data_IF_933060582308
#
_entry.id   IF_933060582308
#
_cell.length_a   1.000
_cell.length_b   1.000
_cell.length_c   1.000
_cell.angle_alpha   90.00
_cell.angle_beta   90.00
_cell.angle_gamma   90.00
#
_symmetry.space_group_name_H-M   'P 1'
#
loop_
_entity.id
_entity.type
_entity.pdbx_description
1 polymer ?
#
# COMPACT_ATOMS: atom_id res chain seq x y z
N UNK A 1 -42.70 3.80 -5.57
CA UNK A 1 -42.00 2.73 -5.81
C UNK A 1 -41.37 3.41 -6.97
N UNK A 2 -39.77 3.95 -6.82
CA UNK A 2 -39.58 4.90 -8.23
C UNK A 2 -38.31 3.54 -8.79
N UNK A 3 -38.67 2.76 -9.96
CA UNK A 3 -38.15 1.75 -11.03
C UNK A 3 -37.15 2.78 -11.70
N UNK A 4 -36.82 3.66 -11.29
CA UNK A 4 -35.25 4.61 -12.09
C UNK A 4 -34.54 4.70 -11.55
N UNK A 5 -34.23 4.48 -10.28
CA UNK A 5 -32.51 4.36 -9.84
C UNK A 5 -31.61 4.03 -10.58
N UNK A 6 -31.04 5.19 -11.38
CA UNK A 6 -29.93 4.23 -12.38
C UNK A 6 -29.04 3.41 -11.15
N UNK A 7 -28.99 2.14 -12.31
CA UNK A 7 -28.24 1.03 -11.73
C UNK A 7 -26.98 0.53 -11.94
N UNK A 8 -25.96 0.97 -10.86
CA UNK A 8 -24.73 1.01 -10.95
C UNK A 8 -24.29 -0.81 -10.60
N UNK A 9 -24.84 -1.90 -11.88
CA UNK A 9 -24.21 -2.81 -12.14
C UNK A 9 -22.52 -3.62 -12.04
N UNK A 10 -21.89 -2.73 -12.42
CA UNK A 10 -20.89 -2.49 -12.59
C UNK A 10 -19.77 -2.28 -11.34
N UNK A 11 -20.34 -1.53 -10.39
CA UNK A 11 -19.64 -1.04 -9.07
C UNK A 11 -20.00 -2.33 -8.49
N UNK A 12 -21.28 -2.38 -8.30
CA UNK A 12 -21.47 -4.00 -7.61
C UNK A 12 -20.77 -5.15 -7.63
N UNK A 13 -20.25 -5.26 -8.80
CA UNK A 13 -19.40 -6.40 -9.19
C UNK A 13 -18.22 -6.13 -9.03
N UNK A 14 -17.91 -5.00 -9.07
CA UNK A 14 -16.63 -5.00 -9.01
C UNK A 14 -16.28 -5.23 -7.26
N UNK A 15 -17.37 -4.31 -6.46
CA UNK A 15 -17.45 -4.55 -4.65
C UNK A 15 -17.28 -5.88 -4.00
N UNK A 16 -18.31 -6.52 -4.83
CA UNK A 16 -18.21 -8.04 -4.51
C UNK A 16 -16.91 -9.13 -4.90
N UNK A 17 -16.33 -8.58 -6.01
CA UNK A 17 -15.10 -9.16 -6.76
C UNK A 17 -14.03 -8.69 -5.38
N UNK A 18 -13.79 -7.69 -4.96
CA UNK A 18 -13.18 -7.09 -4.23
C UNK A 18 -12.80 -8.21 -2.97
N UNK A 19 -13.83 -8.57 -2.59
CA UNK A 19 -14.02 -8.89 -1.39
C UNK A 19 -13.69 -10.13 -1.52
N UNK A 20 -14.05 -10.97 -2.81
CA UNK A 20 -13.44 -12.29 -3.26
C UNK A 20 -12.20 -12.73 -3.05
N UNK A 21 -11.70 -11.71 -4.11
CA UNK A 21 -10.16 -11.49 -4.72
C UNK A 21 -9.56 -11.29 -3.30
N UNK A 22 -9.85 -10.07 -2.16
CA UNK A 22 -9.18 -9.88 -0.88
C UNK A 22 -8.74 -11.43 -0.54
N UNK A 23 -9.66 -12.02 -0.39
CA UNK A 23 -9.28 -13.51 0.69
C UNK A 23 -8.58 -14.12 0.08
N UNK A 24 -9.08 -14.32 -1.24
CA UNK A 24 -7.95 -15.22 -2.43
C UNK A 24 -6.46 -14.84 -2.13
N UNK A 25 -6.45 -13.57 -2.30
CA UNK A 25 -4.71 -13.01 -2.12
C UNK A 25 -4.32 -12.81 -0.94
N UNK A 26 -5.00 -12.92 -0.07
CA UNK A 26 -4.53 -12.98 1.21
C UNK A 26 -4.13 -14.45 2.05
N UNK A 27 -5.06 -15.65 1.17
CA UNK A 27 -4.47 -17.25 0.84
C UNK A 27 -3.35 -17.51 0.79
N UNK A 28 -3.27 -16.93 -0.80
CA UNK A 28 -2.12 -17.59 -1.26
C UNK A 28 -0.82 -16.63 -0.76
N UNK A 29 -0.52 -15.31 0.02
CA UNK A 29 0.35 -15.20 0.62
C UNK A 29 0.69 -15.16 1.83
N UNK A 30 -0.49 -15.60 2.71
CA UNK A 30 0.10 -16.24 3.80
C UNK A 30 0.48 -17.64 3.65
N UNK A 31 -0.13 -19.00 2.75
CA UNK A 31 0.34 -20.01 1.94
C UNK A 31 2.03 -19.85 1.71
N UNK A 32 2.42 -18.96 1.00
CA UNK A 32 3.23 -18.71 0.43
C UNK A 32 4.42 -18.33 1.64
N UNK A 33 4.16 -17.34 2.79
CA UNK A 33 4.99 -17.35 3.85
C UNK A 33 4.97 -18.44 4.74
N UNK A 34 4.27 -19.30 4.93
CA UNK A 34 3.82 -20.57 5.21
C UNK A 34 5.57 -21.87 4.60
N UNK A 35 4.81 -21.73 3.31
CA UNK A 35 6.39 -22.69 2.51
C UNK A 35 7.29 -22.33 2.78
N UNK A 36 7.83 -20.85 2.59
CA UNK A 36 8.72 -20.47 2.86
C UNK A 36 9.54 -20.55 4.20
N UNK A 37 8.98 -20.27 4.99
CA UNK A 37 9.19 -20.25 6.84
C UNK A 37 9.48 -22.11 6.36
N UNK A 38 8.31 -22.84 6.31
CA UNK A 38 8.51 -24.32 6.79
C UNK A 38 10.25 -24.54 5.65
N UNK A 39 10.45 -24.14 4.68
CA UNK A 39 11.92 -24.35 3.77
C UNK A 39 12.87 -23.85 4.70
N UNK A 40 13.07 -23.29 5.20
CA UNK A 40 13.64 -22.58 6.22
C UNK A 40 13.97 -23.31 7.55
N UNK A 41 13.75 -24.53 8.13
CA UNK A 41 13.41 -25.58 8.75
C UNK A 41 12.89 -24.81 10.19
N UNK A 42 12.54 -23.57 10.17
CA UNK A 42 11.99 -23.38 11.19
C UNK A 42 12.98 -21.86 12.02
N UNK A 43 13.87 -21.75 11.41
CA UNK A 43 15.02 -21.02 11.71
C UNK A 43 15.13 -19.62 11.52
N UNK A 44 13.59 -19.44 10.54
CA UNK A 44 13.39 -17.93 10.42
C UNK A 44 12.96 -17.30 11.50
N UNK A 45 12.92 -16.57 12.40
CA UNK A 45 12.35 -15.90 13.67
C UNK A 45 11.46 -15.38 12.75
N UNK A 46 10.04 -15.11 12.97
CA UNK A 46 9.06 -14.34 12.75
C UNK A 46 8.82 -13.24 13.39
N UNK A 47 9.22 -11.73 13.37
CA UNK A 47 9.03 -10.65 14.29
C UNK A 47 7.96 -10.49 15.00
N UNK A 48 7.38 -10.80 16.43
CA UNK A 48 6.33 -10.56 16.99
C UNK A 48 5.11 -9.46 16.57
N UNK A 49 6.59 -8.31 16.41
CA UNK A 49 6.12 -6.75 16.27
C UNK A 49 5.15 -6.58 14.55
N UNK A 50 5.76 -7.55 13.99
CA UNK A 50 5.33 -7.46 12.62
C UNK A 50 3.85 -8.19 12.48
N UNK A 51 3.52 -9.30 13.17
CA UNK A 51 2.29 -10.17 13.40
C UNK A 51 1.62 -8.90 14.07
N UNK A 52 1.78 -8.39 15.08
CA UNK A 52 0.66 -7.41 15.64
C UNK A 52 0.57 -6.30 14.85
N UNK A 53 1.54 -5.73 13.97
CA UNK A 53 1.10 -4.73 13.21
C UNK A 53 0.20 -4.89 12.29
N UNK A 54 0.67 -6.16 11.75
CA UNK A 54 -0.37 -6.89 10.35
C UNK A 54 -1.69 -7.19 10.62
N UNK A 55 -1.90 -7.31 12.21
CA UNK A 55 -3.30 -7.56 12.56
C UNK A 55 -3.82 -6.34 13.40
N UNK A 56 -3.32 -5.33 13.95
CA UNK A 56 -3.45 -4.17 14.23
C UNK A 56 -3.98 -3.15 13.05
N UNK A 57 -3.44 -3.02 12.08
CA UNK A 57 -3.85 -2.61 10.38
C UNK A 57 -4.55 -3.19 9.93
N UNK A 58 -4.84 -4.16 9.76
CA UNK A 58 -6.14 -5.38 9.38
C UNK A 58 -7.22 -4.71 10.48
N UNK A 59 -7.28 -4.49 11.39
CA UNK A 59 -8.55 -4.46 11.94
C UNK A 59 -8.84 -3.30 12.46
N UNK A 60 -7.60 -2.07 12.48
CA UNK A 60 -7.91 -1.20 11.83
C UNK A 60 -8.79 -0.49 10.70
N UNK A 61 -8.17 -0.76 9.94
CA UNK A 61 -8.68 -1.02 8.10
C UNK A 61 -10.38 -0.93 8.40
N UNK A 62 -10.52 -2.49 9.24
CA UNK A 62 -11.63 -3.43 8.67
C UNK A 62 -12.98 -2.02 9.46
N UNK A 63 -12.44 -1.85 10.92
CA UNK A 63 -13.52 -1.09 11.33
C UNK A 63 -13.93 -0.09 10.05
N UNK A 64 -13.06 1.27 10.21
CA UNK A 64 -13.10 2.71 9.59
C UNK A 64 -13.88 2.45 8.04
N UNK A 65 -13.63 1.29 7.05
CA UNK A 65 -14.25 0.88 6.30
C UNK A 65 -15.61 0.24 6.43
N UNK A 66 -15.69 -0.43 7.40
CA UNK A 66 -17.04 -1.08 7.88
C UNK A 66 -17.81 0.44 8.37
N UNK A 67 -17.44 1.39 8.78
CA UNK A 67 -18.00 2.58 8.75
C UNK A 67 -18.63 3.59 7.55
N UNK A 68 -17.43 3.24 6.52
CA UNK A 68 -18.34 3.63 5.22
C UNK A 68 -19.21 3.17 4.86
N UNK A 69 -19.45 2.05 4.80
CA UNK A 69 -20.31 0.90 4.68
C UNK A 69 -21.65 1.17 5.09
N UNK A 70 -21.26 1.27 6.34
CA UNK A 70 -22.65 1.26 6.97
C UNK A 70 -23.67 3.02 7.13
N UNK A 71 -22.30 3.75 6.65
CA UNK A 71 -22.68 5.27 6.49
C UNK A 71 -23.28 5.29 5.03
N UNK A 72 -23.01 4.54 4.14
CA UNK A 72 -23.54 4.78 3.01
C UNK A 72 -24.83 4.07 2.70
N UNK A 73 -25.10 2.89 3.47
CA UNK A 73 -26.14 1.75 3.70
C UNK A 73 -27.54 2.66 4.33
N UNK A 74 -27.12 3.28 5.56
CA UNK A 74 -27.78 4.46 6.11
C UNK A 74 -28.67 5.45 5.25
N UNK A 75 -27.65 6.08 4.42
CA UNK A 75 -28.49 7.02 3.42
C UNK A 75 -29.17 6.58 2.64
N UNK A 76 -28.58 5.43 1.89
CA UNK A 76 -29.56 4.23 0.91
C UNK A 76 -30.86 4.02 1.45
N UNK A 77 -30.04 3.55 2.45
CA UNK A 77 -32.19 3.09 3.20
C UNK A 77 -32.82 4.52 3.62
N UNK A 78 -32.59 5.59 4.06
CA UNK A 78 -33.31 6.61 4.32
C UNK A 78 -33.91 7.35 2.95
N UNK A 79 -33.13 7.33 1.93
CA UNK A 79 -33.58 7.37 0.40
C UNK A 79 -35.11 6.82 0.23
N UNK A 80 -34.73 5.57 0.64
CA UNK A 80 -35.40 4.58 0.36
C UNK A 80 -36.56 4.20 0.90
N UNK A 81 -36.75 4.89 2.39
CA UNK A 81 -37.22 4.57 3.34
C UNK A 81 -37.91 3.07 4.05
N UNK A 82 -36.37 2.84 4.37
CA UNK A 82 -35.98 1.35 4.52
C UNK A 82 -35.68 1.30 6.08
N UNK A 83 -36.40 0.61 6.76
CA UNK A 83 -36.50 0.49 8.17
C UNK A 83 -34.91 -0.05 8.70
N UNK A 84 -34.08 0.57 9.08
CA UNK A 84 -32.65 0.56 9.47
C UNK A 84 -32.60 -1.66 9.78
N UNK A 85 -33.40 -1.24 10.70
CA UNK A 85 -33.71 -2.42 11.78
C UNK A 85 -33.86 -4.26 10.98
N UNK A 86 -34.09 -3.68 9.35
CA UNK A 86 -33.77 -4.53 8.59
C UNK A 86 -32.86 -5.59 8.23
N UNK A 87 -31.46 -4.85 8.68
CA UNK A 87 -29.93 -5.08 8.62
C UNK A 87 -29.72 -6.28 9.80
N UNK A 88 -30.39 -5.81 11.05
CA UNK A 88 -30.17 -6.04 12.26
C UNK A 88 -31.03 -7.32 12.72
N UNK A 89 -32.42 -7.26 12.18
CA UNK A 89 -33.28 -7.95 12.86
C UNK A 89 -33.69 -9.26 12.08
N UNK A 90 -34.03 -9.97 12.35
CA UNK A 90 -35.13 -11.72 12.22
C UNK A 90 -35.21 -11.33 10.58
N UNK A 91 -35.67 -10.46 10.06
CA UNK A 91 -35.54 -10.25 8.27
C UNK A 91 -34.94 -9.89 7.70
N UNK A 92 -33.56 -10.53 7.93
CA UNK A 92 -32.58 -10.05 7.33
C UNK A 92 -32.33 -10.78 5.55
N UNK A 93 -33.16 -9.72 4.79
CA UNK A 93 -33.06 -10.09 3.32
C UNK A 93 -31.87 -9.46 2.80
N UNK A 94 -30.81 -10.62 2.12
CA UNK A 94 -29.86 -10.38 1.38
C UNK A 94 -30.16 -9.84 -0.22
N UNK A 95 -31.67 -9.82 -0.53
CA UNK A 95 -32.17 -8.36 -1.85
C UNK A 95 -31.94 -7.26 -1.60
N UNK A 96 -31.88 -6.89 0.09
CA UNK A 96 -31.16 -5.48 0.05
C UNK A 96 -29.98 -4.88 0.48
N UNK A 97 -29.10 -6.05 0.28
CA UNK A 97 -27.74 -5.85 0.35
C UNK A 97 -26.91 -5.64 -1.12
N UNK A 98 -28.06 -6.67 -2.07
CA UNK A 98 -27.81 -6.21 -3.29
C UNK A 98 -28.42 -5.14 -3.94
N UNK A 99 -29.47 -5.15 -3.87
CA UNK A 99 -29.98 -3.64 -4.25
C UNK A 99 -29.49 -2.27 -3.60
N UNK A 100 -28.66 -2.41 -2.39
CA UNK A 100 -27.62 -0.90 -2.14
C UNK A 100 -26.69 -1.36 -2.80
N UNK A 101 -25.98 -2.44 -2.92
CA UNK A 101 -24.90 -2.63 -3.57
C UNK A 101 -24.81 -2.22 -5.44
N UNK A 102 -26.19 -2.32 -6.17
CA UNK A 102 -26.46 -1.76 -7.50
C UNK A 102 -26.97 -0.56 -7.66
N UNK A 103 -26.96 0.43 -6.20
CA UNK A 103 -28.22 1.67 -6.65
C UNK A 103 -27.41 2.45 -5.60
N UNK A 104 -26.25 2.17 -5.48
CA UNK A 104 -25.67 2.98 -4.57
C UNK A 104 -24.39 3.77 -5.11
N UNK A 105 -23.55 5.10 -4.85
CA UNK A 105 -22.83 5.73 -5.12
C UNK A 105 -21.38 6.04 -4.95
N UNK A 106 -21.30 4.36 -4.13
CA UNK A 106 -19.94 3.80 -3.01
C UNK A 106 -18.84 4.47 -2.83
N UNK A 107 -18.37 4.31 -4.62
CA UNK A 107 -17.25 4.31 -4.77
C UNK A 107 -16.82 5.82 -5.58
N UNK A 108 -17.99 6.67 -5.84
CA UNK A 108 -17.85 8.48 -6.44
C UNK A 108 -18.07 8.70 -4.67
N UNK A 109 -19.02 8.59 -4.06
CA UNK A 109 -19.11 9.19 -2.74
C UNK A 109 -17.09 9.08 -1.76
N UNK A 110 -16.89 7.79 -2.10
CA UNK A 110 -15.16 7.49 -1.22
C UNK A 110 -14.83 8.40 -1.88
N UNK A 111 -14.45 8.46 -3.50
CA UNK A 111 -13.62 9.79 -4.33
C UNK A 111 -13.41 10.88 -3.93
N UNK A 112 -14.96 11.16 -3.69
CA UNK A 112 -15.40 12.80 -3.40
C UNK A 112 -15.04 13.19 -2.61
N UNK A 113 -15.42 12.48 -0.95
CA UNK A 113 -14.69 12.82 0.54
C UNK A 113 -13.24 12.72 0.41
N UNK A 114 -12.80 11.86 -0.08
CA UNK A 114 -11.06 12.27 0.33
C UNK A 114 -10.88 13.58 -0.85
N UNK A 115 -11.36 13.86 -1.32
CA UNK A 115 -10.82 15.22 -2.12
C UNK A 115 -11.70 16.49 -1.73
N UNK A 116 -12.67 16.22 -1.32
CA UNK A 116 -13.94 17.31 -0.93
C UNK A 116 -13.66 18.93 -0.35
N UNK A 117 -11.94 18.23 0.34
CA UNK A 117 -11.74 19.49 1.32
C UNK A 117 -9.87 19.92 1.23
N UNK A 118 -9.52 21.15 1.00
CA UNK A 118 -8.13 20.43 1.28
C UNK A 118 -7.06 19.87 1.93
N UNK A 119 -7.61 20.24 3.41
CA UNK A 119 -6.78 19.14 4.71
C UNK A 119 -7.13 17.70 4.15
N UNK A 120 -8.32 17.16 3.97
CA UNK A 120 -8.98 15.93 3.24
C UNK A 120 -8.09 15.77 2.48
N UNK A 121 -7.56 16.49 1.55
CA UNK A 121 -6.98 16.07 0.20
C UNK A 121 -5.76 15.94 0.73
N UNK A 122 -5.16 16.70 1.25
CA UNK A 122 -3.51 16.15 2.11
C UNK A 122 -3.17 14.94 2.74
N UNK A 123 -4.11 14.84 3.99
CA UNK A 123 -4.07 13.73 4.35
C UNK A 123 -4.48 12.27 3.89
N UNK A 124 -5.30 11.70 2.39
CA UNK A 124 -5.59 11.11 2.14
C UNK A 124 -4.59 10.88 0.47
N UNK A 125 -3.91 12.06 0.01
CA UNK A 125 -2.81 11.95 -1.13
C UNK A 125 -1.39 11.54 -0.33
N UNK A 126 -1.25 11.86 1.14
CA UNK A 126 -0.08 11.26 1.48
C UNK A 126 -0.43 9.62 1.87
N UNK A 127 -1.48 9.38 2.43
CA UNK A 127 -1.80 7.74 2.31
C UNK A 127 -1.45 6.99 0.99
N UNK A 128 -1.90 7.63 -0.27
CA UNK A 128 -1.86 7.10 -1.72
C UNK A 128 -0.27 7.13 -1.79
N UNK A 129 0.56 8.16 -1.56
CA UNK A 129 1.86 8.67 -2.00
C UNK A 129 2.65 6.98 -1.16
N UNK A 130 2.59 6.38 0.05
CA UNK A 130 2.56 5.96 0.65
C UNK A 130 2.44 4.79 0.01
N UNK A 131 1.80 4.64 -0.71
CA UNK A 131 1.05 3.24 -1.39
C UNK A 131 2.38 2.91 -2.67
N UNK A 132 2.40 4.07 -3.49
CA UNK A 132 3.50 4.12 -4.57
C UNK A 132 4.88 3.76 -3.88
N UNK A 133 5.21 3.74 -2.87
CA UNK A 133 6.70 4.20 -2.35
C UNK A 133 6.77 2.62 -1.27
N UNK A 134 5.71 1.97 -1.46
CA UNK A 134 5.63 0.83 -0.88
C UNK A 134 5.84 -0.16 -1.93
N UNK A 135 4.99 0.50 -3.57
CA UNK A 135 4.79 -0.21 -4.49
C UNK A 135 6.07 -0.66 -4.93
N UNK A 136 6.42 0.57 -5.18
CA UNK A 136 8.42 0.67 -5.76
C UNK A 136 9.06 -0.19 -5.08
N UNK A 137 8.88 -0.02 -3.10
CA UNK A 137 10.25 -0.89 -2.37
C UNK A 137 9.94 -2.63 -3.11
N UNK A 138 8.57 -2.63 -2.84
CA UNK A 138 8.06 -4.24 -3.47
C UNK A 138 8.39 -5.21 -4.42
N UNK A 139 8.27 -4.29 -5.18
CA UNK A 139 8.72 -4.45 -7.07
C UNK A 139 10.30 -4.70 -6.91
N UNK A 140 11.33 -3.79 -6.31
CA UNK A 140 12.59 -3.84 -6.15
C UNK A 140 12.90 -5.00 -5.30
N UNK A 141 12.28 -5.06 -4.22
CA UNK A 141 12.98 -5.95 -3.09
C UNK A 141 12.71 -7.58 -3.17
N UNK A 142 11.26 -7.14 -4.04
CA UNK A 142 10.47 -8.83 -4.41
C UNK A 142 11.09 -9.35 -5.33
N UNK A 143 11.39 -8.60 -6.59
CA UNK A 143 12.20 -9.07 -7.49
C UNK A 143 13.83 -9.78 -7.67
N UNK A 144 14.69 -8.34 -6.12
CA UNK A 144 15.99 -8.93 -5.88
C UNK A 144 15.95 -9.88 -5.36
N UNK A 145 14.64 -10.41 -4.41
CA UNK A 145 14.94 -11.38 -3.46
C UNK A 145 13.94 -12.75 -4.24
N UNK A 146 13.90 -12.80 -5.31
CA UNK A 146 13.36 -13.44 -6.11
C UNK A 146 11.46 -14.52 -5.00
N UNK A 147 10.79 -13.25 -4.36
CA UNK A 147 9.90 -13.23 -3.25
C UNK A 147 8.62 -14.48 -5.01
N UNK A 148 8.51 -15.54 -4.44
CA UNK A 148 7.44 -15.99 -4.62
C UNK A 148 5.76 -15.50 -4.61
N UNK A 149 5.44 -15.65 -5.93
CA UNK A 149 4.19 -15.36 -5.71
C UNK A 149 3.81 -13.58 -5.30
N UNK A 150 5.29 -12.88 -6.35
CA UNK A 150 5.23 -11.43 -5.92
C UNK A 150 3.51 -10.30 -6.24
N UNK A 151 3.15 -11.00 -7.37
CA UNK A 151 2.03 -10.74 -7.98
C UNK A 151 0.59 -10.57 -6.96
N UNK A 152 0.79 -11.50 -5.87
CA UNK A 152 -0.53 -11.78 -5.10
C UNK A 152 -0.10 -10.75 -3.74
N UNK A 153 1.11 -10.07 -3.66
CA UNK A 153 1.45 -9.32 -3.01
C UNK A 153 1.22 -8.23 -3.37
N UNK A 154 1.05 -7.46 -4.18
CA UNK A 154 0.75 -6.67 -5.46
C UNK A 154 -0.98 -6.48 -5.37
N UNK A 155 -1.15 -7.72 -5.42
CA UNK A 155 -3.00 -7.65 -5.43
C UNK A 155 -3.68 -7.35 -3.94
N UNK A 156 -2.63 -7.67 -3.41
CA UNK A 156 -3.04 -7.00 -1.43
C UNK A 156 -2.53 -5.70 -1.55
N UNK A 157 -2.01 -5.28 -1.68
CA UNK A 157 -1.17 -3.95 -2.28
C UNK A 157 -2.78 -3.26 -2.81
N UNK A 158 -3.38 -3.53 -3.71
CA UNK A 158 -4.07 -2.81 -4.63
C UNK A 158 -5.85 -3.01 -3.83
N UNK A 159 -5.76 -3.75 -3.29
CA UNK A 159 -7.65 -4.30 -2.91
C UNK A 159 -7.46 -3.91 -1.67
N UNK A 160 -6.41 -3.95 -0.34
CA UNK A 160 -6.35 -4.21 1.37
C UNK A 160 -5.63 -3.04 1.79
N UNK A 161 -5.33 -2.65 2.93
CA UNK A 161 -4.55 -1.60 3.22
C UNK A 161 -3.27 -1.40 2.86
N UNK A 162 -2.85 -0.47 2.29
CA UNK A 162 -1.31 -0.46 2.39
C UNK A 162 -0.19 -1.18 3.21
N UNK A 163 -0.47 -0.97 4.71
CA UNK A 163 0.62 -0.84 5.69
C UNK A 163 0.31 -2.86 6.29
N UNK A 164 -1.12 -3.04 5.87
CA UNK A 164 -0.96 -4.84 5.66
C UNK A 164 -0.28 -5.50 4.76
N UNK A 165 -0.52 -5.00 3.37
CA UNK A 165 0.17 -5.84 2.44
C UNK A 165 1.56 -5.91 2.72
N UNK A 166 1.87 -4.18 3.05
CA UNK A 166 3.34 -4.10 3.85
C UNK A 166 4.22 -4.81 4.51
N UNK A 167 3.36 -5.62 5.44
CA UNK A 167 3.89 -5.70 6.93
C UNK A 167 3.92 -7.46 6.57
N UNK A 168 2.88 -7.76 6.04
CA UNK A 168 3.12 -9.41 5.35
C UNK A 168 4.10 -9.48 3.94
N UNK A 169 4.51 -8.54 3.50
CA UNK A 169 5.72 -8.51 2.62
C UNK A 169 6.99 -8.70 3.62
N UNK A 170 7.28 -8.00 4.50
CA UNK A 170 8.30 -7.47 5.65
C UNK A 170 8.37 -9.32 6.01
N UNK A 171 7.25 -9.65 6.76
CA UNK A 171 7.24 -11.00 6.85
C UNK A 171 8.08 -11.85 6.01
N UNK A 172 6.95 -12.15 5.13
CA UNK A 172 7.88 -12.77 4.24
C UNK A 172 9.12 -12.67 3.66
N UNK A 173 10.03 -11.29 3.59
CA UNK A 173 11.56 -11.18 3.54
C UNK A 173 11.92 -11.59 4.63
N UNK A 174 11.50 -11.66 6.24
CA UNK A 174 12.08 -12.15 7.46
C UNK A 174 12.29 -13.55 7.24
N UNK A 175 10.83 -14.74 6.49
CA UNK A 175 11.46 -15.70 6.72
C UNK A 175 11.99 -16.63 4.95
N UNK A 176 12.55 -15.99 4.19
CA UNK A 176 13.45 -15.83 3.03
C UNK A 176 15.07 -16.10 3.59
N UNK A 177 15.18 -17.58 3.08
CA UNK A 177 17.12 -18.11 3.65
C UNK A 177 17.98 -16.63 2.77
N UNK A 178 18.50 -15.91 3.43
CA UNK A 178 19.44 -15.12 2.77
C UNK A 178 20.46 -15.98 1.86
N UNK A 179 20.47 -16.27 0.83
CA UNK A 179 21.38 -16.66 -0.26
C UNK A 179 22.82 -16.17 -0.16
N UNK A 180 23.60 -16.76 0.28
CA UNK A 180 25.20 -16.43 0.75
C UNK A 180 25.84 -16.42 -0.57
N UNK A 181 25.18 -16.97 -2.06
CA UNK A 181 25.73 -16.95 -2.82
C UNK A 181 24.57 -16.23 -3.68
N UNK A 182 23.99 -15.30 -3.57
CA UNK A 182 23.36 -14.41 -4.50
C UNK A 182 24.43 -13.73 -5.32
N UNK A 183 25.23 -13.97 -6.20
CA UNK A 183 25.34 -12.94 -7.27
C UNK A 183 24.84 -11.77 -7.09
N UNK A 184 25.20 -10.63 -6.73
CA UNK A 184 24.54 -9.68 -6.21
C UNK A 184 24.15 -8.68 -7.71
N UNK A 185 23.34 -9.28 -8.46
CA UNK A 185 22.63 -8.94 -9.60
C UNK A 185 22.40 -7.68 -9.47
N UNK A 186 23.24 -6.51 -10.15
CA UNK A 186 23.03 -5.32 -9.58
C UNK A 186 21.89 -4.71 -10.48
N UNK A 187 20.99 -4.57 -10.25
CA UNK A 187 19.45 -4.30 -10.90
C UNK A 187 19.70 -2.28 -11.06
N UNK A 188 20.07 -2.08 -12.39
CA UNK A 188 20.12 -0.79 -12.48
C UNK A 188 18.41 -0.12 -13.10
N UNK A 189 18.14 0.75 -12.38
CA UNK A 189 16.71 1.14 -12.86
C UNK A 189 16.36 1.42 -14.20
N UNK A 190 15.74 1.32 -15.48
CA UNK A 190 15.40 1.90 -16.27
C UNK A 190 14.46 3.06 -16.04
N UNK A 191 15.12 4.33 -16.76
CA UNK A 191 14.51 5.43 -16.71
C UNK A 191 13.08 5.81 -16.19
N UNK A 192 12.27 4.72 -17.16
CA UNK A 192 11.15 4.43 -17.03
C UNK A 192 9.94 4.38 -15.62
N UNK A 193 11.19 4.09 -14.34
CA UNK A 193 10.77 4.05 -13.03
C UNK A 193 10.15 5.48 -12.38
N UNK A 194 11.23 6.42 -13.37
CA UNK A 194 10.80 8.00 -12.43
C UNK A 194 9.76 8.20 -13.56
N UNK A 195 9.08 7.57 -14.21
CA UNK A 195 7.80 7.88 -14.86
C UNK A 195 6.82 7.43 -14.20
N UNK A 196 6.43 5.92 -13.28
CA UNK A 196 5.46 6.19 -11.99
C UNK A 196 5.24 7.25 -11.39
N UNK A 197 6.07 8.04 -10.54
CA UNK A 197 5.70 9.17 -9.54
C UNK A 197 5.34 10.13 -10.00
N UNK A 198 5.81 10.15 -11.85
CA UNK A 198 5.18 11.85 -12.31
C UNK A 198 3.92 11.53 -13.15
N UNK A 199 3.28 10.32 -13.31
CA UNK A 199 2.18 10.14 -14.22
C UNK A 199 1.35 9.83 -12.42
N UNK A 200 1.49 9.65 -11.32
CA UNK A 200 1.03 9.65 -10.33
C UNK A 200 0.82 11.04 -10.03
N UNK A 201 1.54 11.79 -9.76
CA UNK A 201 1.32 12.91 -9.52
C UNK A 201 0.37 13.82 -10.81
N UNK A 202 0.26 13.29 -12.14
CA UNK A 202 -0.43 13.95 -12.53
C UNK A 202 -2.02 13.31 -12.12
N UNK A 203 -1.98 12.00 -11.89
CA UNK A 203 -3.08 11.64 -11.78
C UNK A 203 -4.20 12.16 -10.95
N UNK A 204 -3.14 12.48 -9.32
CA UNK A 204 -3.35 13.00 -8.44
C UNK A 204 -4.10 14.36 -8.70
N UNK A 205 -2.99 15.23 -8.98
CA UNK A 205 -3.47 16.71 -9.56
C UNK A 205 -4.82 16.81 -9.87
N UNK A 206 -5.03 16.07 -11.20
CA UNK A 206 -6.30 15.34 -11.97
C UNK A 206 -7.41 15.25 -10.94
N UNK A 207 -7.43 14.06 -10.20
CA UNK A 207 -8.54 14.39 -9.19
C UNK A 207 -8.83 15.08 -8.38
N UNK A 208 -8.01 16.04 -8.04
CA UNK A 208 -8.66 17.10 -7.51
C UNK A 208 -9.36 18.55 -8.60
N UNK A 209 -9.04 18.44 -9.72
CA UNK A 209 -9.78 19.06 -10.49
C UNK A 209 -10.50 18.50 -10.95
N UNK A 210 -11.17 17.41 -11.07
CA UNK A 210 -11.99 16.37 -11.33
C UNK A 210 -13.13 16.39 -10.36
N UNK A 211 -13.01 16.56 -8.97
CA UNK A 211 -13.77 16.78 -7.67
C UNK A 211 -15.45 17.34 -8.20
N UNK A 212 -16.32 16.32 -7.86
CA UNK A 212 -17.52 16.48 -8.58
C UNK A 212 -18.03 16.42 -10.17
N UNK A 213 -16.82 15.90 -10.67
CA UNK A 213 -17.06 15.22 -11.75
C UNK A 213 -16.90 13.92 -12.33
N UNK A 214 -17.67 13.12 -10.96
CA UNK A 214 -18.16 11.62 -10.40
C UNK A 214 -17.16 10.95 -11.88
N UNK A 215 -17.55 10.59 -12.87
CA UNK A 215 -17.11 10.16 -13.99
C UNK A 215 -15.90 9.80 -14.31
N UNK A 216 -15.16 11.03 -14.35
CA UNK A 216 -13.84 11.60 -15.07
C UNK A 216 -12.69 11.01 -13.26
N UNK A 217 -13.34 11.58 -12.05
CA UNK A 217 -12.91 11.01 -10.59
C UNK A 217 -12.37 9.66 -11.29
N UNK A 218 -13.56 8.83 -11.07
CA UNK A 218 -13.34 7.27 -11.26
C UNK A 218 -12.22 6.69 -11.95
N UNK A 219 -11.91 7.45 -13.34
CA UNK A 219 -11.28 6.85 -14.81
C UNK A 219 -9.78 7.29 -13.91
N UNK A 220 -9.89 8.34 -13.38
CA UNK A 220 -8.54 8.93 -12.75
C UNK A 220 -7.94 8.12 -11.75
N UNK A 221 -8.28 7.38 -10.54
CA UNK A 221 -8.41 7.06 -9.20
C UNK A 221 -7.95 5.47 -10.19
N UNK A 222 -8.73 4.99 -11.24
CA UNK A 222 -8.73 3.57 -12.04
C UNK A 222 -6.91 3.71 -12.68
N UNK A 223 -6.33 4.91 -13.33
CA UNK A 223 -4.99 5.17 -13.67
C UNK A 223 -4.26 5.06 -12.41
N UNK A 224 -4.47 5.66 -11.82
CA UNK A 224 -3.35 6.10 -10.41
C UNK A 224 -3.38 4.31 -9.88
N UNK A 225 -4.32 3.49 -9.87
CA UNK A 225 -4.18 1.87 -9.05
C UNK A 225 -3.25 1.41 -10.28
N UNK A 226 -3.55 1.29 -11.79
CA UNK A 226 -3.20 0.48 -12.85
C UNK A 226 -1.11 1.14 -12.18
N UNK A 227 -1.12 2.40 -12.33
CA UNK A 227 0.41 2.72 -11.95
C UNK A 227 1.04 1.62 -10.63
N UNK A 228 0.21 1.34 -10.05
CA UNK A 228 0.65 0.67 -8.89
C UNK A 228 1.29 -0.67 -9.10
N UNK A 229 0.35 -1.22 -10.20
CA UNK A 229 1.25 -2.30 -10.78
C UNK A 229 2.55 -2.52 -11.42
N UNK A 230 2.38 -1.32 -11.97
CA UNK A 230 4.18 -1.24 -12.90
C UNK A 230 5.48 -1.43 -12.75
N UNK A 231 5.66 -1.03 -11.01
CA UNK A 231 6.70 -1.87 -10.20
C UNK A 231 6.60 -3.40 -10.86
N UNK A 232 6.18 -4.14 -10.78
CA UNK A 232 6.12 -5.41 -10.82
C UNK A 232 6.29 -6.03 -11.99
N UNK A 233 5.81 -5.14 -13.38
CA UNK A 233 6.25 -5.15 -14.90
C UNK A 233 7.46 -4.68 -15.32
N UNK A 234 7.80 -3.78 -15.01
CA UNK A 234 9.21 -2.96 -15.14
C UNK A 234 10.36 -3.31 -15.30
N UNK A 235 10.63 -3.82 -16.33
CA UNK A 235 12.32 -4.17 -16.37
C UNK A 235 13.13 -3.79 -15.78
N UNK A 236 14.15 -4.37 -15.01
CA UNK A 236 15.08 -4.29 -13.89
C UNK A 236 16.48 -4.78 -14.44
N UNK A 237 17.36 -3.76 -14.96
CA UNK A 237 18.20 -4.02 -15.78
C UNK A 237 19.53 -4.53 -14.92
N UNK A 238 19.66 -5.85 -15.14
CA UNK A 238 21.07 -6.65 -14.63
C UNK A 238 22.38 -5.78 -15.54
N UNK A 239 23.11 -5.21 -14.93
CA UNK A 239 24.22 -4.68 -15.09
C UNK A 239 25.35 -5.68 -15.21
N UNK A 240 25.57 -6.68 -16.19
CA UNK A 240 26.58 -8.12 -16.21
C UNK A 240 27.80 -7.15 -16.14
N UNK A 241 28.29 -7.68 -14.79
CA UNK A 241 30.30 -7.24 -14.55
C UNK A 241 30.78 -5.74 -15.03
N UNK A 242 30.66 -5.35 -13.94
CA UNK A 242 31.71 -4.18 -13.99
C UNK A 242 32.97 -4.64 -13.25
N UNK A 243 34.31 -3.64 -13.82
CA UNK A 243 35.57 -3.96 -13.62
C UNK A 243 36.37 -4.01 -11.77
N UNK A 244 36.81 -4.88 -11.71
CA UNK A 244 37.04 -5.34 -10.33
C UNK A 244 38.00 -3.73 -9.68
N UNK A 245 37.05 -2.79 -9.04
CA UNK A 245 37.59 -1.58 -8.60
C UNK A 245 36.50 -0.80 -7.48
N UNK A 246 35.38 -0.43 -8.03
CA UNK A 246 34.00 -0.14 -7.52
C UNK A 246 33.37 -0.84 -6.44
N UNK A 247 32.78 -0.48 -5.60
CA UNK A 247 32.16 -0.97 -4.59
C UNK A 247 30.82 -1.24 -4.91
N UNK A 248 30.18 -2.61 -5.15
CA UNK A 248 28.89 -2.68 -6.09
C UNK A 248 27.44 -2.31 -5.56
N UNK A 249 27.91 -2.11 -4.40
CA UNK A 249 26.86 -2.02 -3.15
C UNK A 249 26.33 -0.20 -3.19
N UNK A 250 27.32 0.44 -3.81
CA UNK A 250 27.41 1.92 -3.52
C UNK A 250 26.77 2.43 -4.46
N UNK A 251 26.57 1.92 -5.98
CA UNK A 251 26.28 2.64 -6.99
C UNK A 251 24.45 2.09 -6.85
N UNK A 252 24.31 0.90 -6.69
CA UNK A 252 22.92 0.30 -5.93
C UNK A 252 21.68 1.34 -5.12
N UNK A 253 23.02 1.67 -3.57
CA UNK A 253 22.40 2.17 -2.96
C UNK A 253 21.88 3.68 -3.02
N UNK A 254 22.71 4.62 -4.49
CA UNK A 254 22.71 5.39 -4.81
C UNK A 254 21.41 5.47 -5.91
N UNK A 255 21.16 4.35 -6.54
CA UNK A 255 20.06 4.83 -7.94
C UNK A 255 18.78 4.29 -6.46
N UNK A 256 18.62 3.49 -5.67
CA UNK A 256 17.19 3.49 -5.20
C UNK A 256 17.21 4.85 -4.50
N UNK A 257 18.28 5.56 -3.29
CA UNK A 257 17.75 6.51 -2.99
C UNK A 257 17.64 7.66 -3.86
N UNK A 258 18.05 8.01 -5.10
CA UNK A 258 17.85 8.59 -6.36
C UNK A 258 16.14 8.23 -6.72
N UNK A 259 15.42 7.54 -6.84
CA UNK A 259 14.07 7.29 -7.09
C UNK A 259 13.05 7.54 -5.80
N UNK A 260 13.86 7.02 -4.93
CA UNK A 260 12.98 7.42 -3.46
C UNK A 260 13.21 9.23 -2.74
N UNK A 261 14.15 9.74 -3.21
CA UNK A 261 14.44 11.29 -3.29
C UNK A 261 13.29 11.94 -4.23
N UNK A 262 13.32 11.39 -5.62
CA UNK A 262 12.51 12.40 -6.15
C UNK A 262 10.77 11.77 -6.09
N UNK A 263 11.06 10.69 -5.91
CA UNK A 263 9.19 10.32 -5.39
C UNK A 263 9.24 11.69 -4.19
N UNK A 264 9.99 11.36 -3.13
CA UNK A 264 9.50 12.26 -1.66
C UNK A 264 8.80 13.79 -2.26
N UNK A 265 10.50 14.35 -3.63
CA UNK A 265 10.42 15.58 -4.62
C UNK A 265 9.03 15.77 -4.55
N UNK A 266 8.63 14.94 -5.42
CA UNK A 266 7.22 14.77 -6.25
C UNK A 266 6.31 15.03 -5.64
N UNK A 267 5.70 14.26 -4.30
CA UNK A 267 5.17 14.34 -3.11
C UNK A 267 5.31 15.99 -2.47
N UNK A 268 5.93 16.32 -2.15
CA UNK A 268 6.51 17.40 -1.78
C UNK A 268 5.86 18.34 -2.44
N UNK A 269 5.98 18.67 -3.62
CA UNK A 269 5.57 19.81 -4.62
C UNK A 269 4.05 19.41 -5.19
N UNK A 270 3.73 18.27 -4.57
CA UNK A 270 2.00 18.06 -5.05
C UNK A 270 1.66 18.67 -3.51
N UNK A 271 2.10 18.81 -2.07
CA UNK A 271 1.70 18.82 -1.06
C UNK A 271 1.99 20.86 -1.25
N UNK A 272 2.63 21.08 -1.55
CA UNK A 272 3.34 22.96 -1.69
C UNK A 272 2.04 23.41 -2.96
N UNK A 273 1.92 22.38 -4.14
CA UNK A 273 1.05 23.27 -5.35
C UNK A 273 -0.33 23.27 -4.25
N UNK A 274 -1.49 22.96 -3.32
CA UNK A 274 -2.55 22.62 -2.76
C UNK A 274 -2.60 24.01 -1.94
N UNK A 275 -1.67 24.43 -1.66
CA UNK A 275 -1.17 26.08 -0.79
C UNK A 275 -1.98 26.29 0.82
N UNK A 276 -1.53 26.85 1.19
CA UNK A 276 -1.92 27.27 2.80
C UNK A 276 -2.83 26.80 3.39
N UNK A 277 -2.33 25.81 4.78
CA UNK A 277 -3.20 25.36 5.67
C UNK A 277 -3.34 26.64 7.01
N UNK A 278 -3.23 27.44 6.58
CA UNK A 278 -2.85 28.43 7.77
C UNK A 278 -1.50 28.25 8.03
N UNK A 279 -1.19 29.02 9.46
CA UNK A 279 0.00 29.22 9.63
C UNK A 279 0.71 27.76 10.58
N UNK A 280 1.91 27.21 11.01
CA UNK A 280 2.22 25.97 11.17
C UNK A 280 1.78 25.90 11.83
N UNK A 281 1.39 26.65 13.18
CA UNK A 281 0.48 26.70 14.84
C UNK A 281 -0.61 25.92 14.61
N UNK A 282 -1.72 26.72 13.65
CA UNK A 282 -3.14 26.10 13.05
C UNK A 282 -3.21 24.47 12.30
N UNK A 283 -2.11 24.14 11.79
CA UNK A 283 -1.70 23.40 11.08
C UNK A 283 -2.41 21.72 11.29
N UNK A 284 -1.77 21.34 12.78
CA UNK A 284 -2.32 20.28 13.42
C UNK A 284 -3.78 20.53 13.92
N UNK A 285 -4.64 21.37 14.30
CA UNK A 285 -6.10 21.18 14.76
C UNK A 285 -6.72 21.44 13.18
N UNK A 286 -5.95 21.94 12.26
CA UNK A 286 -6.84 21.94 10.55
C UNK A 286 -6.90 20.41 10.22
N UNK A 287 -5.72 19.11 10.41
CA UNK A 287 -5.10 18.63 10.22
C UNK A 287 -6.67 17.36 11.25
N UNK A 288 -6.01 17.25 12.24
CA UNK A 288 -7.10 16.76 12.98
C UNK A 288 -8.18 16.56 12.85
N UNK A 289 -9.00 17.69 12.53
CA UNK A 289 -10.00 18.17 12.37
C UNK A 289 -10.40 16.69 11.14
N UNK A 290 -10.21 17.67 9.81
CA UNK A 290 -9.99 17.08 8.83
C UNK A 290 -9.77 15.45 8.93
N UNK A 291 -9.14 14.61 9.92
CA UNK A 291 -8.75 13.21 9.99
C UNK A 291 -10.08 12.65 10.72
N UNK A 292 -10.91 14.01 11.57
CA UNK A 292 -11.80 13.49 11.97
C UNK A 292 -13.49 13.21 11.59
N UNK A 293 -13.81 14.11 10.17
CA UNK A 293 -14.22 14.75 9.24
C UNK A 293 -14.91 13.57 8.59
N UNK A 294 -14.91 12.91 8.34
CA UNK A 294 -15.06 11.43 7.65
C UNK A 294 -14.54 10.58 7.54
N UNK A 295 -15.33 9.68 7.37
CA UNK A 295 -15.00 7.78 7.83
C UNK A 295 -13.72 7.10 6.47
N UNK A 296 -14.18 8.17 5.35
CA UNK A 296 -12.79 7.40 4.56
C UNK A 296 -11.76 7.95 4.60
N UNK A 297 -11.53 9.26 4.57
CA UNK A 297 -10.58 10.35 5.24
C UNK A 297 -9.67 9.43 6.55
N UNK A 298 -9.89 9.05 7.42
CA UNK A 298 -9.79 7.96 8.86
C UNK A 298 -8.97 6.98 7.89
N UNK A 299 -10.20 6.37 7.13
CA UNK A 299 -9.21 4.61 6.49
C UNK A 299 -8.03 5.13 5.89
N UNK A 300 -7.74 6.03 5.12
CA UNK A 300 -6.63 6.40 4.37
C UNK A 300 -5.43 6.83 5.42
N UNK A 301 -6.01 7.73 6.34
CA UNK A 301 -4.47 8.29 7.27
C UNK A 301 -3.87 7.27 8.33
N UNK A 302 -5.47 6.65 8.94
CA UNK A 302 -4.89 5.54 10.01
C UNK A 302 -3.82 4.60 8.68
N UNK A 303 -3.89 4.03 7.77
CA UNK A 303 -3.41 3.43 6.92
C UNK A 303 -2.00 3.74 6.58
N UNK A 304 -1.53 4.93 6.44
CA UNK A 304 -1.00 5.73 6.53
C UNK A 304 0.51 5.63 7.70
N UNK A 305 0.02 6.20 8.96
CA UNK A 305 0.34 5.97 10.27
C UNK A 305 0.84 4.32 10.69
N UNK A 306 0.16 3.89 10.05
CA UNK A 306 0.42 2.16 10.35
C UNK A 306 1.62 1.79 9.11
N UNK A 307 1.54 2.35 8.40
CA UNK A 307 2.61 2.07 7.12
C UNK A 307 4.25 3.02 7.57
N UNK A 308 4.09 3.49 8.19
CA UNK A 308 4.88 4.80 8.80
C UNK A 308 5.67 3.88 9.80
N UNK A 309 5.15 3.30 10.60
CA UNK A 309 5.18 2.65 11.91
C UNK A 309 6.30 1.35 11.13
N UNK A 310 5.33 0.44 10.47
CA UNK A 310 6.01 -0.60 9.49
C UNK A 310 7.03 -0.07 9.54
N UNK A 311 7.46 1.01 8.60
CA UNK A 311 9.02 1.20 7.56
C UNK A 311 9.84 1.62 8.34
N UNK A 312 9.86 2.64 9.51
CA UNK A 312 10.29 2.51 11.03
C UNK A 312 10.74 1.44 11.41
N UNK A 313 10.10 0.49 12.03
CA UNK A 313 10.37 -0.70 12.61
C UNK A 313 11.59 -1.49 11.47
N UNK A 314 10.77 -1.58 9.83
CA UNK A 314 12.01 -2.53 9.10
C UNK A 314 13.33 -1.88 9.17
N UNK A 315 13.19 -0.48 8.96
CA UNK A 315 14.62 -0.04 8.87
C UNK A 315 15.58 -0.23 9.90
N UNK A 316 14.89 0.25 11.11
CA UNK A 316 15.84 -0.38 12.45
C UNK A 316 16.06 -1.83 13.05
N UNK A 317 15.31 -2.77 12.44
CA UNK A 317 15.93 -3.86 12.22
C UNK A 317 16.50 -3.97 11.08
N UNK A 318 17.18 -3.58 9.59
CA UNK A 318 18.22 -3.82 8.78
C UNK A 318 19.36 -3.38 9.60
N UNK A 319 19.41 -2.25 10.11
CA UNK A 319 20.65 -1.76 10.99
C UNK A 319 21.31 -2.80 11.75
N UNK A 320 20.57 -3.30 12.60
CA UNK A 320 20.49 -4.25 13.98
C UNK A 320 21.03 -5.45 13.54
N UNK A 321 20.69 -6.10 12.35
CA UNK A 321 21.13 -7.48 11.35
C UNK A 321 22.42 -7.02 10.69
N UNK A 322 22.92 -5.74 10.34
CA UNK A 322 24.36 -5.39 9.36
C UNK A 322 25.19 -5.14 10.72
N UNK A 323 24.67 -4.94 11.80
CA UNK A 323 25.88 -4.76 12.62
C UNK A 323 26.40 -6.40 13.77
N UNK A 324 25.37 -6.77 13.47
CA UNK A 324 25.57 -8.20 13.97
C UNK A 324 26.48 -8.89 13.28
N UNK A 325 26.09 -9.01 12.01
CA UNK A 325 27.15 -9.65 10.56
C UNK A 325 28.26 -9.12 10.44
N UNK A 326 28.67 -7.98 10.43
CA UNK A 326 30.09 -7.53 10.70
C UNK A 326 30.65 -7.84 12.23
N UNK A 327 29.88 -7.69 12.85
CA UNK A 327 30.85 -8.23 14.46
C UNK A 327 31.23 -10.08 14.23
N UNK A 328 29.75 -10.73 13.41
CA UNK A 328 30.37 -12.09 13.67
C UNK A 328 31.12 -12.29 12.31
N UNK A 329 31.70 -11.93 11.31
CA UNK A 329 32.77 -11.49 9.99
C UNK A 329 34.02 -11.40 10.85
N UNK A 330 34.24 -10.28 12.06
CA UNK A 330 35.65 -10.00 12.23
C UNK A 330 36.32 -10.99 13.30
N UNK A 331 35.05 -11.70 13.92
CA UNK A 331 35.11 -12.97 15.26
C UNK A 331 36.09 -13.93 14.60
N UNK A 332 35.68 -14.01 13.18
CA UNK A 332 36.45 -15.10 12.58
C UNK A 332 38.12 -15.48 12.12
N UNK A 333 38.72 -16.40 13.24
CA UNK A 333 40.04 -16.37 13.19
C UNK A 333 40.80 -16.53 11.81
N UNK A 334 41.37 -15.54 11.24
CA UNK A 334 42.16 -15.93 9.89
C UNK A 334 43.00 -17.12 9.64
N UNK A 335 42.29 -18.20 9.68
CA UNK A 335 43.00 -19.74 9.77
C UNK A 335 44.49 -19.42 8.44
N UNK A 336 45.59 -19.16 9.13
CA UNK A 336 46.98 -18.96 8.70
C UNK A 336 46.85 -19.83 7.46
N UNK A 337 47.58 -19.25 6.08
CA UNK A 337 47.80 -19.93 5.20
C UNK A 337 49.46 -20.18 5.19
N UNK A 338 49.29 -20.82 6.39
CA UNK A 338 51.31 -21.60 6.35
C UNK A 338 51.49 -22.28 6.13
N UNK A 339 52.03 -23.68 5.75
CA UNK A 339 52.30 -25.18 5.44
C UNK A 339 51.34 -25.33 3.89
N UNK A 340 52.00 -25.55 2.71
CA UNK A 340 53.24 -26.41 2.49
C UNK A 340 53.52 -25.58 1.13
#
# INVERSE_FOLDING_TARGET
MDLDAPTNYPGALIFWAYIVAALGFTGIVLNTIRQSHQQNNGRSKIPLALIILTGSSFSTLSYHMLNVLILSYKQWSTNHSIPLGALISSNRTPLHLWQWSTTSSLFQDFGEAIVATKPRYLLSSSGLWSTVAVAIYMGIEGRRRNVPNLWAFFGLLEILPTSFAQSLFYIMLCTKPQSANLNQKLLSYWPAWFSIPLLYLYSLNSALEYAGEGEKLIYTILAARILLILPLVLPLSSVSTQPSGSTPQMFQHASTLRLFTFTLATQFLTQKSIGGLGSWEEMPVVLLEALNSHPAVQALSYDLMHSVVAFGYWMLRGEKAEMVADKQAQELPVKDQSSS
#
